data_IF_767597448158
#
_entry.id   IF_767597448158
#
_cell.length_a   1.000
_cell.length_b   1.000
_cell.length_c   1.000
_cell.angle_alpha   90.00
_cell.angle_beta   90.00
_cell.angle_gamma   90.00
#
_symmetry.space_group_name_H-M   'P 1'
#
loop_
_entity.id
_entity.type
_entity.pdbx_description
1 polymer ?
#
# COMPACT_ATOMS: atom_id res chain seq x y z
N UNK A 1 13.84 -16.71 -10.33
CA UNK A 1 13.34 -15.11 -10.28
C UNK A 1 12.96 -15.20 -9.05
N UNK A 2 12.94 -13.59 -8.16
CA UNK A 2 12.24 -13.62 -6.91
C UNK A 2 11.49 -12.28 -6.70
N UNK A 3 9.70 -12.96 -7.60
CA UNK A 3 9.06 -12.43 -7.33
C UNK A 3 7.95 -11.72 -6.02
N UNK A 4 7.81 -10.94 -5.27
CA UNK A 4 7.42 -10.09 -4.46
C UNK A 4 5.91 -10.02 -4.43
N UNK A 5 5.21 -10.18 -3.55
CA UNK A 5 3.78 -10.00 -3.60
C UNK A 5 3.85 -8.81 -2.40
N UNK A 6 3.06 -7.67 -2.72
CA UNK A 6 2.87 -6.44 -1.98
C UNK A 6 1.12 -6.06 -2.18
N UNK A 7 1.07 -4.73 -1.05
CA UNK A 7 -0.41 -4.29 -0.96
C UNK A 7 0.13 -2.84 -0.92
N UNK A 8 -0.88 -1.92 -0.77
CA UNK A 8 -0.47 -0.94 -0.63
C UNK A 8 -1.88 0.17 -0.59
N UNK A 9 -1.78 1.06 -0.04
CA UNK A 9 -3.14 1.74 0.49
C UNK A 9 -2.81 2.86 -0.70
N UNK A 10 -3.54 3.75 -1.53
CA UNK A 10 -2.39 4.84 -1.86
C UNK A 10 -3.86 6.09 -1.56
N UNK A 11 -3.19 7.22 -0.78
CA UNK A 11 -3.82 8.20 -0.43
C UNK A 11 -3.51 9.64 -0.91
N UNK A 12 -4.23 10.31 -0.56
CA UNK A 12 -4.07 11.94 -1.57
C UNK A 12 -2.73 12.86 -0.19
N UNK A 13 -2.93 12.38 0.59
CA UNK A 13 -1.85 13.47 1.54
C UNK A 13 -1.23 12.07 2.70
N UNK A 14 -0.30 12.96 3.34
CA UNK A 14 0.72 11.97 4.37
C UNK A 14 -0.09 12.04 5.55
N UNK A 15 -1.02 13.02 6.12
CA UNK A 15 -1.77 13.04 7.53
C UNK A 15 -2.88 11.11 7.48
N UNK A 16 -3.66 11.23 6.31
CA UNK A 16 -4.39 10.28 5.86
C UNK A 16 -3.44 8.96 6.24
N UNK A 17 -1.94 8.76 5.17
CA UNK A 17 -1.43 7.75 5.38
C UNK A 17 -1.14 7.23 6.93
N UNK A 18 -0.83 8.71 8.09
CA UNK A 18 -0.42 8.37 9.41
C UNK A 18 -1.83 7.79 10.03
N UNK A 19 -2.85 8.43 9.48
CA UNK A 19 -4.06 8.06 9.97
C UNK A 19 -4.49 6.15 10.19
N UNK A 20 -4.54 5.87 9.06
CA UNK A 20 -4.53 4.89 8.55
C UNK A 20 -3.59 3.58 8.84
N UNK A 21 -2.32 4.13 9.01
CA UNK A 21 -1.28 3.47 10.24
C UNK A 21 -1.69 3.18 11.46
N UNK A 22 -2.38 4.42 11.93
CA UNK A 22 -2.52 4.08 13.65
C UNK A 22 -4.04 3.54 13.69
N UNK A 23 -4.80 3.64 13.14
CA UNK A 23 -6.19 2.82 12.75
C UNK A 23 -5.74 1.29 13.04
N UNK A 24 -4.95 0.69 11.37
CA UNK A 24 -4.19 -0.56 11.54
C UNK A 24 -3.45 -1.24 13.19
N UNK A 25 -2.92 0.03 13.26
CA UNK A 25 -2.42 -0.56 15.09
C UNK A 25 -3.03 -0.52 16.00
N UNK A 26 -4.08 0.49 16.13
CA UNK A 26 -5.23 0.82 17.50
C UNK A 26 -6.52 -0.51 17.41
N UNK A 27 -6.51 -0.98 15.77
CA UNK A 27 -8.19 -1.56 16.23
C UNK A 27 -7.66 -2.92 15.22
N UNK A 28 -8.66 -3.88 15.20
CA UNK A 28 -8.61 -5.09 14.99
C UNK A 28 -9.14 -5.03 13.13
N UNK A 29 -8.77 -4.31 12.63
CA UNK A 29 -9.02 -3.49 11.17
C UNK A 29 -7.94 -4.34 10.48
N UNK A 30 -8.47 -4.75 9.19
CA UNK A 30 -7.32 -5.85 8.70
C UNK A 30 -6.29 -4.76 7.84
N UNK A 31 -5.62 -4.76 6.78
CA UNK A 31 -4.43 -4.09 5.93
C UNK A 31 -6.25 -3.84 4.41
N UNK A 32 -6.43 -5.00 4.43
CA UNK A 32 -7.10 -5.42 3.38
C UNK A 32 -8.72 -4.43 3.61
N UNK A 33 -9.22 -4.62 4.66
CA UNK A 33 -10.21 -3.63 4.80
C UNK A 33 -9.73 -2.11 4.67
N UNK A 34 -9.05 -1.63 5.37
CA UNK A 34 -8.76 -0.24 5.26
C UNK A 34 -8.78 0.02 4.06
N UNK A 35 -7.56 -0.90 3.03
CA UNK A 35 -7.02 -0.76 1.41
C UNK A 35 -8.32 -0.42 0.90
N UNK A 36 -9.41 -1.26 1.01
CA UNK A 36 -10.92 -1.23 0.92
C UNK A 36 -11.93 0.10 0.78
N UNK A 37 -11.30 0.75 1.82
CA UNK A 37 -12.24 1.29 2.48
C UNK A 37 -11.38 2.95 2.39
N UNK A 38 -10.42 3.27 2.06
CA UNK A 38 -9.57 4.26 2.32
C UNK A 38 -8.60 4.50 0.77
N UNK A 39 -7.93 3.46 0.36
CA UNK A 39 -7.15 3.60 -0.83
C UNK A 39 -8.05 4.10 -1.70
N UNK A 40 -7.53 5.01 -2.52
CA UNK A 40 -8.05 6.21 -3.46
C UNK A 40 -7.19 5.90 -4.81
N UNK A 41 -6.35 4.70 -4.77
CA UNK A 41 -6.24 3.96 -6.09
C UNK A 41 -7.05 2.63 -6.48
N UNK A 42 -7.38 2.31 -8.18
CA UNK A 42 -7.42 1.18 -8.72
C UNK A 42 -7.51 -0.16 -7.77
N UNK A 43 -6.49 -0.28 -6.75
CA UNK A 43 -5.99 -1.13 -5.53
C UNK A 43 -7.07 -1.74 -4.71
N UNK A 44 -7.69 -0.51 -4.96
CA UNK A 44 -8.79 -0.42 -3.17
C UNK A 44 -9.53 -1.99 -3.24
N UNK A 45 -10.26 -1.76 -4.41
CA UNK A 45 -11.06 -3.17 -5.16
C UNK A 45 -10.44 -4.42 -4.87
N UNK A 46 -9.27 -4.27 -5.18
CA UNK A 46 -8.17 -5.85 -4.49
C UNK A 46 -7.84 -5.72 -3.32
N UNK A 47 -8.56 -5.18 -2.33
CA UNK A 47 -7.85 -5.03 -0.90
C UNK A 47 -6.22 -4.86 -1.07
N UNK A 48 -6.03 -3.51 -1.78
CA UNK A 48 -4.81 -2.50 -1.67
C UNK A 48 -3.74 -4.23 -2.44
N UNK A 49 -3.90 -4.87 -2.87
CA UNK A 49 -3.49 -5.67 -3.76
C UNK A 49 -2.76 -5.74 -4.70
N UNK A 50 -1.49 -5.31 -5.44
CA UNK A 50 -0.67 -5.41 -6.23
C UNK A 50 -0.27 -6.27 -7.19
N UNK A 51 -0.85 -7.83 -6.84
CA UNK A 51 -0.14 -8.71 -7.47
C UNK A 51 1.19 -9.37 -6.96
N UNK A 52 1.91 -10.03 -7.72
CA UNK A 52 2.89 -10.25 -7.90
C UNK A 52 4.18 -9.50 -8.98
N UNK A 53 4.70 -8.80 -8.16
CA UNK A 53 5.69 -7.97 -8.96
C UNK A 53 7.18 -8.76 -8.82
N UNK A 54 7.96 -8.47 -9.97
CA UNK A 54 9.53 -8.63 -10.30
C UNK A 54 10.19 -7.23 -9.53
N UNK A 55 11.15 -7.38 -8.50
CA UNK A 55 11.62 -6.07 -8.30
C UNK A 55 12.33 -5.01 -9.23
N UNK A 56 12.33 -5.41 -10.81
CA UNK A 56 12.57 -4.73 -11.57
C UNK A 56 11.13 -3.89 -12.05
N UNK A 57 9.53 -3.95 -12.06
CA UNK A 57 8.67 -3.78 -12.06
C UNK A 57 7.98 -2.42 -11.03
N UNK A 58 8.91 -2.41 -10.01
CA UNK A 58 8.77 -0.87 -9.58
C UNK A 58 8.75 0.55 -10.11
N UNK A 59 7.62 0.60 -10.58
CA UNK A 59 7.38 1.43 -11.01
C UNK A 59 8.05 2.89 -10.64
N UNK A 60 9.01 3.82 -11.21
CA UNK A 60 9.97 4.88 -10.94
C UNK A 60 9.59 5.53 -9.99
N UNK A 61 8.00 6.15 -9.56
CA UNK A 61 7.66 7.13 -8.48
C UNK A 61 7.53 6.41 -7.49
N UNK A 62 6.94 4.96 -7.47
CA UNK A 62 7.01 3.79 -6.51
C UNK A 62 8.30 3.54 -5.96
N UNK A 63 9.36 3.38 -6.69
CA UNK A 63 11.20 3.49 -6.29
C UNK A 63 11.69 4.29 -5.41
N UNK A 64 10.98 5.61 -6.13
CA UNK A 64 11.61 7.08 -5.29
C UNK A 64 10.97 7.18 -3.90
N UNK A 65 9.79 6.86 -3.06
CA UNK A 65 9.10 6.65 -2.05
C UNK A 65 9.61 5.49 -1.11
N UNK A 66 10.14 4.25 -1.61
CA UNK A 66 10.49 3.59 -0.80
C UNK A 66 12.08 3.19 -0.41
N UNK A 67 12.67 3.80 -1.28
CA UNK A 67 14.14 3.93 -1.42
C UNK A 67 14.90 4.63 0.31
N UNK A 68 13.90 5.02 0.89
CA UNK A 68 14.20 5.69 1.82
C UNK A 68 13.57 5.25 3.28
N UNK A 69 13.09 3.38 3.10
CA UNK A 69 12.50 2.90 4.20
C UNK A 69 13.35 1.83 4.13
N UNK A 70 13.86 1.60 2.78
CA UNK A 70 15.23 0.06 3.26
C UNK A 70 16.02 0.21 4.45
#
# INVERSE_FOLDING_TARGET
MTEVRASHILVDNEERAKRIKLELERSDKTFSELAKEKSEGSSGDNDGDLGFFSRGDMVKPFKKKYSRWM
#
